data_IF_372437555825
#
_entry.id   IF_372437555825
#
_cell.length_a   1.000
_cell.length_b   1.000
_cell.length_c   1.000
_cell.angle_alpha   90.00
_cell.angle_beta   90.00
_cell.angle_gamma   90.00
#
_symmetry.space_group_name_H-M   'P 1'
#
loop_
_entity.id
_entity.type
_entity.pdbx_description
1 polymer ?
#
# COMPACT_ATOMS: atom_id res chain seq x y z
N UNK A 1 -1.74 -21.17 -5.40
CA UNK A 1 -1.68 -18.95 -5.42
C UNK A 1 -0.15 -19.09 -4.97
N UNK A 2 0.40 -18.40 -5.91
CA UNK A 2 1.83 -18.19 -5.62
C UNK A 2 1.58 -16.92 -4.28
N UNK A 3 2.60 -17.28 -3.06
CA UNK A 3 2.63 -16.48 -1.76
C UNK A 3 3.78 -15.17 -2.55
N UNK A 4 3.15 -13.94 -2.55
CA UNK A 4 3.64 -12.79 -3.01
C UNK A 4 4.17 -12.23 -1.36
N UNK A 5 5.47 -12.27 -1.19
CA UNK A 5 5.72 -11.65 0.03
C UNK A 5 4.77 -10.37 0.66
N UNK A 6 4.88 -10.18 1.78
CA UNK A 6 3.93 -8.69 2.03
C UNK A 6 4.94 -7.66 2.40
N UNK A 7 6.09 -8.01 2.43
CA UNK A 7 7.20 -6.35 1.62
C UNK A 7 6.88 -6.31 0.37
N UNK A 8 6.80 -7.17 -0.39
CA UNK A 8 6.84 -6.89 -2.09
C UNK A 8 5.44 -5.80 -2.05
N UNK A 9 4.43 -6.48 -1.43
CA UNK A 9 2.89 -5.57 -1.82
C UNK A 9 2.90 -4.31 -1.03
N UNK A 10 3.85 -4.11 0.25
CA UNK A 10 3.89 -2.76 0.54
C UNK A 10 4.55 -2.15 -0.21
N UNK A 11 5.48 -2.77 -0.55
CA UNK A 11 6.74 -1.97 -1.64
C UNK A 11 5.78 -1.27 -2.70
N UNK A 12 5.25 -2.20 -3.63
CA UNK A 12 3.90 -1.98 -4.85
C UNK A 12 3.40 -0.81 -4.05
N UNK A 13 2.34 -1.16 -3.43
CA UNK A 13 1.53 -0.24 -3.13
C UNK A 13 2.05 1.23 -2.78
N UNK A 14 2.88 1.16 -1.93
CA UNK A 14 3.58 2.81 -1.54
C UNK A 14 4.09 3.23 -2.65
N UNK A 15 4.20 2.91 -3.58
CA UNK A 15 4.46 3.59 -4.99
C UNK A 15 3.20 4.64 -5.29
N UNK A 16 2.10 3.57 -5.28
CA UNK A 16 1.35 4.46 -5.60
C UNK A 16 -0.10 5.20 -5.98
N UNK A 17 -0.29 5.70 -6.44
CA UNK A 17 -0.98 7.68 -5.83
C UNK A 17 -2.63 7.05 -4.95
N UNK A 18 -2.43 7.86 -4.23
CA UNK A 18 -3.68 7.69 -3.39
C UNK A 18 -5.12 7.51 -4.49
N UNK A 19 -4.99 8.10 -5.12
CA UNK A 19 -6.20 7.70 -6.12
C UNK A 19 -6.26 6.35 -6.44
N UNK A 20 -5.40 5.56 -6.42
CA UNK A 20 -5.74 4.31 -7.14
C UNK A 20 -5.24 3.45 -5.41
N UNK A 21 -4.70 3.91 -4.59
CA UNK A 21 -5.19 2.76 -3.07
C UNK A 21 -6.54 2.55 -3.04
N UNK A 22 -7.20 3.64 -3.10
CA UNK A 22 -8.55 3.46 -2.54
C UNK A 22 -9.50 2.63 -3.19
N UNK A 23 -9.21 2.60 -4.74
CA UNK A 23 -9.57 1.64 -5.07
C UNK A 23 -8.89 0.24 -5.21
N UNK A 24 -7.82 -0.21 -4.36
CA UNK A 24 -6.94 -1.31 -3.78
C UNK A 24 -7.40 -1.85 -2.68
N UNK A 25 -8.78 -0.73 -1.77
CA UNK A 25 -8.57 -1.49 -0.35
C UNK A 25 -10.06 -2.55 -0.86
N UNK A 26 -10.58 -2.67 -1.80
CA UNK A 26 -11.55 -3.82 -2.25
C UNK A 26 -11.43 -4.83 -2.93
N UNK A 27 -9.75 -4.92 -2.89
CA UNK A 27 -9.08 -6.44 -3.74
C UNK A 27 -9.06 -7.81 -2.58
N UNK A 28 -8.39 -7.40 -1.23
CA UNK A 28 -8.86 -8.22 -0.03
C UNK A 28 -8.99 -7.21 1.15
N UNK A 29 -9.48 -7.87 2.53
CA UNK A 29 -9.47 -7.79 3.91
C UNK A 29 -7.73 -7.16 4.48
N UNK A 30 -6.86 -7.89 3.81
CA UNK A 30 -5.36 -7.63 4.09
C UNK A 30 -4.68 -6.40 3.45
N UNK A 31 -5.29 -6.35 2.28
CA UNK A 31 -4.94 -5.57 1.17
C UNK A 31 -5.57 -3.84 2.28
N UNK A 32 -6.90 -3.82 2.50
CA UNK A 32 -7.62 -3.09 3.32
C UNK A 32 -6.58 -2.15 4.81
N UNK A 33 -6.35 -3.56 5.70
CA UNK A 33 -5.72 -3.49 6.37
C UNK A 33 -4.34 -2.77 6.59
N UNK A 34 -3.76 -3.29 5.51
CA UNK A 34 -2.36 -2.74 5.05
C UNK A 34 -2.48 -0.97 4.56
N UNK A 35 -2.99 -0.56 3.95
CA UNK A 35 -3.68 0.23 3.31
C UNK A 35 -3.79 1.85 4.44
N UNK A 36 -4.58 1.03 5.91
CA UNK A 36 -4.87 2.07 6.90
C UNK A 36 -4.17 1.39 8.05
N UNK A 37 -2.70 1.32 7.87
CA UNK A 37 -1.58 1.04 8.50
C UNK A 37 -0.70 2.11 8.96
N UNK A 38 -0.38 2.93 9.86
CA UNK A 38 0.17 4.37 10.32
C UNK A 38 1.78 3.73 9.64
N UNK A 39 2.25 2.67 9.56
CA UNK A 39 3.58 2.53 8.65
C UNK A 39 3.79 2.44 7.41
N UNK A 40 2.24 1.99 7.02
CA UNK A 40 2.50 2.40 5.75
C UNK A 40 1.63 4.14 5.16
N UNK A 41 1.06 4.52 6.04
CA UNK A 41 1.01 6.08 5.83
C UNK A 41 2.13 6.92 5.61
N UNK A 42 2.73 6.69 6.43
CA UNK A 42 4.11 7.20 7.23
C UNK A 42 5.12 7.03 5.89
N UNK A 43 5.06 5.45 5.78
CA UNK A 43 6.27 5.18 4.40
C UNK A 43 5.59 6.39 2.90
N UNK A 44 4.29 5.89 2.68
CA UNK A 44 3.51 6.51 1.34
C UNK A 44 3.73 8.30 0.98
N UNK A 45 3.45 8.59 2.73
CA UNK A 45 4.49 10.25 2.41
C UNK A 45 5.38 10.57 2.35
N UNK A 46 6.05 9.68 3.34
CA UNK A 46 7.83 9.81 2.63
C UNK A 46 8.22 9.66 1.40
N UNK A 47 7.35 8.86 0.65
CA UNK A 47 8.36 8.66 -1.04
C UNK A 47 7.53 9.80 -1.71
N UNK A 48 5.73 10.22 -1.16
CA UNK A 48 5.67 11.47 -2.19
C UNK A 48 6.01 12.84 -1.91
N UNK A 49 6.82 12.97 -0.99
CA UNK A 49 7.70 14.24 -0.71
C UNK A 49 8.90 14.27 -1.23
N UNK A 50 9.25 13.14 -1.60
CA UNK A 50 10.45 12.55 -2.56
C UNK A 50 10.52 12.93 -4.09
N UNK A 51 9.37 12.91 -4.43
CA UNK A 51 9.15 12.52 -5.82
C UNK A 51 9.25 14.23 -6.30
#
# INVERSE_FOLDING_TARGET
>A
MSNIPQKLIFDILSRLEPKDLIRYTCVSKAWYALIHNQDFIKAHHERSIKT
#
